data_IF_673181296744
#
_entry.id   IF_673181296744
#
_cell.length_a   1.000
_cell.length_b   1.000
_cell.length_c   1.000
_cell.angle_alpha   90.00
_cell.angle_beta   90.00
_cell.angle_gamma   90.00
#
_symmetry.space_group_name_H-M   'P 1'
#
loop_
_entity.id
_entity.type
_entity.pdbx_description
1 polymer ?
#
# COMPACT_ATOMS: atom_id res chain seq x y z
N UNK A 1 -9.91 -11.97 -30.72
CA UNK A 1 -8.47 -12.70 -31.20
C UNK A 1 -8.25 -13.61 -30.24
N UNK A 2 -8.02 -15.23 -30.53
CA UNK A 2 -7.96 -16.42 -29.74
C UNK A 2 -6.73 -16.69 -29.94
N UNK A 3 -6.06 -17.49 -29.64
CA UNK A 3 -5.34 -18.61 -28.52
C UNK A 3 -4.33 -17.80 -27.72
N UNK A 4 -3.66 -18.72 -26.97
CA UNK A 4 -3.32 -20.05 -26.83
C UNK A 4 -3.81 -21.06 -25.61
N UNK A 5 -4.53 -21.83 -25.48
CA UNK A 5 -4.99 -22.35 -24.74
C UNK A 5 -4.50 -24.53 -25.14
N UNK A 6 -3.68 -24.83 -24.63
CA UNK A 6 -3.58 -26.57 -24.58
C UNK A 6 -2.30 -27.14 -23.86
N UNK A 7 -2.63 -26.91 -22.50
CA UNK A 7 -2.05 -28.73 -21.98
C UNK A 7 -1.87 -28.73 -20.69
N UNK A 8 -2.92 -30.23 -19.72
CA UNK A 8 -2.79 -30.79 -18.80
C UNK A 8 -2.42 -30.47 -17.52
N UNK A 9 -3.35 -29.99 -17.01
CA UNK A 9 -3.34 -30.24 -15.01
C UNK A 9 -4.00 -31.29 -14.49
N UNK A 10 -3.41 -32.52 -13.98
CA UNK A 10 -4.05 -33.59 -13.74
C UNK A 10 -4.21 -33.58 -12.59
N UNK A 11 -5.85 -34.52 -12.51
CA UNK A 11 -6.27 -34.23 -11.00
C UNK A 11 -5.44 -34.56 -9.72
N UNK A 12 -5.11 -33.83 -8.80
CA UNK A 12 -5.00 -34.51 -7.34
C UNK A 12 -5.64 -34.25 -6.39
N UNK A 13 -6.74 -34.75 -5.90
CA UNK A 13 -7.16 -34.68 -4.80
C UNK A 13 -6.38 -34.40 -3.43
N UNK A 14 -6.33 -33.78 -2.60
CA UNK A 14 -5.84 -33.75 -1.90
C UNK A 14 -6.77 -33.45 -0.50
N UNK A 15 -6.68 -34.61 0.30
CA UNK A 15 -8.15 -34.62 1.22
C UNK A 15 -7.77 -33.49 2.44
N UNK A 16 -8.99 -32.62 3.10
CA UNK A 16 -8.99 -31.90 4.11
C UNK A 16 -9.46 -32.92 5.10
N UNK A 17 -7.80 -32.78 5.63
CA UNK A 17 -7.49 -33.24 7.00
C UNK A 17 -7.74 -31.97 8.00
N UNK A 18 -8.62 -31.93 8.94
CA UNK A 18 -9.24 -31.39 9.97
C UNK A 18 -8.42 -31.98 11.16
N UNK A 19 -7.03 -30.94 11.51
CA UNK A 19 -6.68 -30.86 12.51
C UNK A 19 -7.27 -29.86 13.40
N UNK A 20 -7.55 -30.65 14.60
CA UNK A 20 -7.83 -30.26 16.41
C UNK A 20 -6.72 -28.78 16.80
N UNK A 21 -7.55 -28.35 17.27
CA UNK A 21 -7.26 -27.40 18.29
C UNK A 21 -6.19 -28.00 19.44
N UNK A 22 -5.05 -27.61 19.36
CA UNK A 22 -4.31 -27.96 20.00
C UNK A 22 -3.49 -26.37 20.78
N UNK A 23 -3.54 -26.41 21.84
CA UNK A 23 -3.15 -24.68 22.63
C UNK A 23 -1.57 -24.15 22.25
N UNK A 24 -1.55 -23.03 21.69
CA UNK A 24 -0.20 -22.55 21.29
C UNK A 24 -0.63 -22.10 22.80
N UNK A 25 0.54 -22.17 23.38
CA UNK A 25 1.52 -21.24 24.90
C UNK A 25 2.22 -20.57 23.68
N UNK A 26 2.20 -18.97 24.37
CA UNK A 26 3.02 -18.10 24.21
C UNK A 26 4.34 -18.00 24.55
N UNK A 27 4.89 -18.72 23.38
CA UNK A 27 6.70 -18.20 23.60
C UNK A 27 7.00 -16.96 23.65
N UNK A 28 7.30 -16.55 24.91
CA UNK A 28 7.91 -15.00 25.44
C UNK A 28 9.20 -14.99 25.37
N UNK A 29 9.43 -14.03 24.05
CA UNK A 29 10.60 -13.47 23.55
C UNK A 29 10.94 -12.65 24.79
N UNK A 30 12.21 -12.77 25.55
CA UNK A 30 12.60 -12.31 26.10
C UNK A 30 13.46 -11.27 25.77
N UNK A 31 12.94 -10.13 24.79
CA UNK A 31 12.95 -8.89 25.13
C UNK A 31 13.83 -8.40 25.93
N UNK A 32 15.75 -8.28 26.18
CA UNK A 32 16.24 -7.54 27.10
C UNK A 32 16.27 -6.08 26.93
N UNK A 33 15.53 -5.36 28.20
CA UNK A 33 15.08 -4.19 27.95
C UNK A 33 16.58 -3.44 28.55
N UNK A 34 17.91 -4.22 28.61
CA UNK A 34 18.78 -2.82 29.12
C UNK A 34 19.42 -2.09 27.93
N UNK A 35 18.93 -1.42 27.70
CA UNK A 35 19.46 -0.07 26.64
C UNK A 35 20.85 -0.18 26.21
N UNK A 36 21.80 -0.47 27.34
CA UNK A 36 22.99 -0.39 28.02
C UNK A 36 24.04 -0.28 26.71
N UNK A 37 23.86 -1.05 25.99
CA UNK A 37 24.62 -0.95 24.86
C UNK A 37 24.43 -1.32 23.55
N UNK A 38 23.22 -0.24 23.11
CA UNK A 38 23.30 0.03 21.59
C UNK A 38 24.70 1.03 20.99
N UNK A 39 25.12 0.41 20.05
CA UNK A 39 25.90 1.55 19.19
C UNK A 39 25.45 3.01 18.92
N UNK A 40 26.62 4.03 19.22
CA UNK A 40 25.72 5.33 18.98
C UNK A 40 26.12 5.56 17.40
N UNK A 41 26.91 4.57 17.27
CA UNK A 41 26.78 4.99 15.58
C UNK A 41 25.69 4.27 14.45
N UNK A 42 25.49 4.75 13.37
CA UNK A 42 24.44 4.14 12.78
C UNK A 42 25.24 2.89 12.34
N UNK A 43 23.93 2.23 12.05
CA UNK A 43 24.47 0.44 11.19
C UNK A 43 24.62 0.95 9.96
N UNK A 44 26.02 0.51 9.59
CA UNK A 44 26.31 0.34 8.10
C UNK A 44 26.67 -0.85 7.51
N UNK A 45 25.94 -1.36 6.63
CA UNK A 45 25.88 -2.67 6.01
C UNK A 45 26.73 -2.57 4.75
N UNK A 46 27.75 -3.57 4.95
CA UNK A 46 28.12 -4.18 3.59
C UNK A 46 28.17 -4.36 2.45
N UNK A 47 28.34 -4.34 0.82
CA UNK A 47 27.87 -4.91 -0.12
C UNK A 47 27.87 -6.05 -0.02
N UNK A 48 28.64 -6.79 0.64
CA UNK A 48 28.77 -8.54 0.75
C UNK A 48 27.48 -8.64 1.85
N UNK A 49 27.23 -8.40 2.91
CA UNK A 49 26.14 -8.51 3.70
C UNK A 49 25.08 -8.43 3.48
N UNK A 50 24.96 -7.17 2.57
CA UNK A 50 23.25 -6.93 1.00
C UNK A 50 23.22 -7.99 0.46
N UNK A 51 24.64 -8.14 -0.28
CA UNK A 51 24.49 -9.06 -1.25
C UNK A 51 24.09 -11.11 -0.36
N UNK A 52 24.74 -11.50 0.28
CA UNK A 52 24.30 -12.46 1.16
C UNK A 52 22.68 -12.53 1.42
N UNK A 53 22.18 -11.66 2.17
CA UNK A 53 21.09 -11.74 2.30
C UNK A 53 19.51 -11.32 1.26
N UNK A 54 20.00 -10.71 0.57
CA UNK A 54 18.77 -9.99 -0.51
C UNK A 54 18.53 -11.10 -1.86
N UNK A 55 20.08 -11.92 -2.00
CA UNK A 55 20.30 -12.52 -3.17
C UNK A 55 19.40 -13.42 -3.36
N UNK A 56 18.76 -14.38 -2.39
CA UNK A 56 17.87 -15.23 -2.04
C UNK A 56 16.74 -15.16 -2.65
N UNK A 57 16.71 -13.83 -2.10
CA UNK A 57 14.74 -13.10 -2.55
C UNK A 57 14.87 -13.41 -3.84
N UNK A 58 15.77 -12.75 -4.83
CA UNK A 58 15.65 -12.39 -5.77
C UNK A 58 15.58 -13.83 -6.68
N UNK A 59 16.56 -14.61 -6.36
CA UNK A 59 16.48 -16.18 -6.91
C UNK A 59 15.07 -17.03 -6.48
N UNK A 60 14.63 -17.04 -5.28
CA UNK A 60 13.14 -17.19 -4.93
C UNK A 60 12.12 -16.87 -6.04
N UNK A 61 12.12 -15.57 -6.13
CA UNK A 61 11.33 -14.85 -7.20
C UNK A 61 10.94 -15.35 -8.19
N UNK A 62 12.42 -15.39 -8.75
CA UNK A 62 12.38 -15.68 -10.26
C UNK A 62 12.20 -16.98 -10.30
N UNK A 63 12.45 -18.21 -9.74
CA UNK A 63 12.12 -19.49 -9.47
C UNK A 63 10.56 -19.79 -9.68
N UNK A 64 9.73 -18.51 -9.50
CA UNK A 64 8.04 -18.92 -9.19
C UNK A 64 7.90 -18.68 -10.53
N UNK A 65 6.80 -19.32 -11.36
CA UNK A 65 5.63 -19.19 -12.19
C UNK A 65 5.56 -17.83 -12.50
N UNK A 66 5.25 -16.98 -11.39
CA UNK A 66 4.58 -16.05 -11.45
C UNK A 66 5.34 -14.84 -11.63
N UNK A 67 6.86 -15.07 -12.12
CA UNK A 67 7.39 -14.00 -12.24
C UNK A 67 7.82 -13.97 -13.69
N UNK A 68 7.10 -14.53 -14.48
CA UNK A 68 8.00 -15.07 -15.82
C UNK A 68 7.46 -13.34 -16.47
N UNK A 69 6.45 -13.10 -16.27
CA UNK A 69 6.29 -11.44 -17.22
C UNK A 69 6.63 -10.35 -16.95
N UNK A 70 7.55 -10.33 -15.47
CA UNK A 70 8.09 -9.59 -14.79
C UNK A 70 9.65 -9.66 -14.78
N UNK A 71 10.34 -10.76 -15.35
CA UNK A 71 12.10 -10.43 -15.48
C UNK A 71 12.82 -9.87 -16.67
N UNK A 72 11.42 -9.56 -17.15
CA UNK A 72 12.45 -8.76 -18.55
C UNK A 72 11.54 -7.46 -18.45
N UNK A 73 12.49 -6.30 -19.33
CA UNK A 73 11.48 -5.25 -19.49
C UNK A 73 10.39 -5.20 -20.48
N UNK A 74 9.32 -4.62 -20.19
CA UNK A 74 7.89 -4.70 -20.79
C UNK A 74 8.31 -3.60 -22.48
N UNK A 75 7.93 -4.55 -23.21
CA UNK A 75 8.31 -4.36 -24.41
C UNK A 75 6.90 -3.48 -24.83
N UNK A 76 7.67 -2.53 -24.98
CA UNK A 76 6.02 -1.23 -25.40
C UNK A 76 5.68 -1.37 -26.32
N UNK A 77 6.67 -1.61 -27.16
CA UNK A 77 6.33 -1.53 -28.65
C UNK A 77 5.37 -2.78 -29.10
N UNK A 78 6.17 -3.88 -28.98
CA UNK A 78 5.32 -5.11 -29.26
C UNK A 78 3.97 -5.32 -28.52
N UNK A 79 3.54 -5.18 -27.04
CA UNK A 79 2.29 -4.77 -26.47
C UNK A 79 1.18 -3.76 -26.96
N UNK A 80 1.38 -3.22 -28.24
CA UNK A 80 0.44 -2.05 -29.09
C UNK A 80 -0.03 -0.95 -27.79
N UNK A 81 0.57 -0.79 -26.93
CA UNK A 81 0.60 0.22 -25.75
C UNK A 81 1.00 1.25 -26.16
N UNK A 82 0.11 2.08 -26.97
CA UNK A 82 0.57 3.03 -27.99
C UNK A 82 0.70 4.32 -27.39
N UNK A 83 -0.09 4.37 -26.07
CA UNK A 83 0.02 5.79 -25.38
C UNK A 83 0.60 6.42 -24.62
N UNK A 84 1.52 5.35 -23.67
CA UNK A 84 2.29 5.27 -22.38
C UNK A 84 3.83 5.54 -21.84
N UNK A 85 4.33 6.41 -23.03
CA UNK A 85 5.86 6.68 -22.34
C UNK A 85 5.29 7.83 -21.03
N UNK A 86 4.52 8.61 -21.46
CA UNK A 86 4.14 9.42 -20.18
C UNK A 86 3.74 9.15 -18.09
N UNK A 87 3.31 8.07 -18.45
CA UNK A 87 2.82 7.11 -16.83
C UNK A 87 3.92 6.46 -16.11
N UNK A 88 5.19 5.60 -17.04
CA UNK A 88 6.47 4.93 -16.18
C UNK A 88 7.06 6.44 -16.00
N UNK A 89 7.04 6.83 -14.97
CA UNK A 89 8.26 8.01 -14.81
C UNK A 89 10.06 6.69 -14.54
N UNK A 90 9.96 5.30 -14.59
CA UNK A 90 10.99 4.71 -14.03
C UNK A 90 10.45 3.62 -14.27
N UNK A 91 11.05 2.73 -15.57
CA UNK A 91 10.75 1.67 -15.68
C UNK A 91 12.03 0.64 -14.97
N UNK A 92 11.19 -0.32 -14.50
CA UNK A 92 12.34 -1.13 -13.45
C UNK A 92 11.75 -2.60 -13.62
N UNK A 93 12.37 -3.51 -13.70
CA UNK A 93 12.53 -4.90 -13.68
C UNK A 93 12.95 -6.02 -12.71
N UNK A 94 12.90 -7.27 -12.83
CA UNK A 94 13.57 -8.34 -11.43
C UNK A 94 15.71 -7.88 -12.25
N UNK A 95 15.51 -8.15 -13.14
CA UNK A 95 16.82 -7.82 -14.14
C UNK A 95 17.65 -6.31 -13.42
N UNK A 96 16.71 -5.82 -13.80
CA UNK A 96 17.70 -4.43 -12.92
C UNK A 96 17.58 -4.09 -11.84
N UNK A 97 16.61 -4.83 -10.98
CA UNK A 97 17.24 -4.97 -9.94
C UNK A 97 18.03 -5.58 -9.43
N UNK A 98 18.68 -7.14 -10.13
CA UNK A 98 19.46 -7.94 -9.78
C UNK A 98 20.61 -7.33 -9.98
N UNK A 99 20.88 -6.81 -11.64
CA UNK A 99 22.25 -5.82 -11.61
C UNK A 99 22.65 -5.25 -10.96
N UNK A 100 21.66 -4.19 -9.89
CA UNK A 100 21.99 -3.35 -8.59
C UNK A 100 22.54 -3.76 -7.96
N UNK A 101 22.04 -5.01 -7.87
CA UNK A 101 22.77 -5.89 -6.16
C UNK A 101 23.80 -6.41 -6.66
N UNK A 102 24.06 -6.86 -7.89
CA UNK A 102 25.60 -7.43 -8.42
C UNK A 102 26.68 -6.22 -8.16
N UNK A 103 26.22 -5.10 -8.93
CA UNK A 103 26.60 -4.23 -9.11
C UNK A 103 26.74 -3.11 -7.42
N UNK A 104 26.95 -3.72 -6.83
CA UNK A 104 27.19 -3.15 -5.67
C UNK A 104 25.99 -1.49 -4.92
N UNK A 105 25.15 -1.58 -5.47
CA UNK A 105 24.41 0.16 -5.85
C UNK A 105 23.54 0.05 -4.35
N UNK A 106 23.09 -0.86 -4.02
CA UNK A 106 22.24 -0.61 -2.45
C UNK A 106 23.50 0.19 -1.40
N UNK A 107 22.83 0.75 -0.86
CA UNK A 107 23.52 1.44 0.42
C UNK A 107 22.72 1.41 1.63
N UNK A 108 21.73 0.53 1.31
CA UNK A 108 20.77 0.26 2.68
C UNK A 108 20.20 -0.86 2.06
N UNK A 109 18.97 -1.72 2.86
CA UNK A 109 18.70 -2.92 2.73
C UNK A 109 17.26 -2.49 2.30
N UNK A 110 16.79 -1.05 2.75
CA UNK A 110 15.53 -0.89 2.39
C UNK A 110 15.02 -0.31 0.96
N UNK A 111 16.30 -0.05 0.07
CA UNK A 111 16.34 0.36 -0.84
C UNK A 111 15.82 -0.54 -1.88
N UNK A 112 15.73 -1.94 -1.34
CA UNK A 112 15.54 -3.12 -2.39
C UNK A 112 14.27 -3.12 -2.67
N UNK A 113 13.19 -3.56 -1.62
CA UNK A 113 11.88 -3.66 -1.06
C UNK A 113 11.65 -2.74 -1.87
N UNK A 114 11.89 -1.38 -1.89
CA UNK A 114 11.46 0.02 -2.72
C UNK A 114 11.59 -0.28 -4.03
N UNK A 115 12.52 -1.01 -4.61
CA UNK A 115 12.56 -1.25 -6.22
C UNK A 115 11.71 -2.29 -6.52
N UNK A 116 11.86 -3.18 -5.73
CA UNK A 116 10.79 -4.86 -5.85
C UNK A 116 9.11 -3.58 -6.28
N UNK A 117 8.37 -2.87 -4.74
CA UNK A 117 7.42 -2.51 -4.77
C UNK A 117 7.59 -1.67 -6.19
N UNK A 118 7.93 -0.71 -6.40
CA UNK A 118 8.14 0.00 -7.78
C UNK A 118 7.52 -0.76 -8.74
N UNK A 119 8.40 -2.12 -9.16
CA UNK A 119 7.47 -2.75 -10.41
C UNK A 119 6.23 -3.40 -10.06
N UNK A 120 5.61 -3.90 -8.63
CA UNK A 120 3.93 -4.12 -8.13
C UNK A 120 3.36 -2.65 -8.64
N UNK A 121 3.40 -1.69 -7.81
CA UNK A 121 3.12 -0.46 -8.73
C UNK A 121 2.64 0.16 -9.42
N UNK A 122 3.92 -0.53 -10.63
CA UNK A 122 3.73 0.50 -11.50
C UNK A 122 2.42 -1.01 -12.75
N UNK A 123 2.50 -2.36 -12.65
CA UNK A 123 2.02 -3.15 -12.87
C UNK A 123 0.19 -3.27 -12.53
N UNK A 124 -0.26 -2.80 -11.43
CA UNK A 124 -1.53 -2.26 -11.05
C UNK A 124 -1.83 -1.05 -11.17
N UNK A 125 -0.83 -0.64 -11.53
CA UNK A 125 -1.27 1.03 -12.45
C UNK A 125 -2.11 0.46 -13.64
N UNK A 126 -1.25 0.17 -14.23
CA UNK A 126 -1.65 -0.09 -15.87
C UNK A 126 -2.45 -1.18 -16.37
N UNK A 127 -2.77 -2.36 -15.00
CA UNK A 127 -3.63 -3.26 -15.49
C UNK A 127 -5.03 -2.82 -14.69
N UNK A 128 -6.36 -3.77 -15.22
CA UNK A 128 -7.53 -3.89 -14.54
C UNK A 128 -7.42 -4.78 -12.99
N UNK A 129 -7.80 -4.05 -12.54
CA UNK A 129 -7.61 -5.64 -11.17
C UNK A 129 -8.35 -6.84 -11.86
N UNK A 130 -9.27 -6.88 -12.56
CA UNK A 130 -9.64 -8.25 -12.99
C UNK A 130 -8.85 -8.83 -14.21
N UNK A 131 -7.67 -8.19 -14.48
CA UNK A 131 -6.80 -8.65 -15.61
C UNK A 131 -6.21 -9.90 -14.42
N UNK A 132 -5.62 -11.13 -15.36
CA UNK A 132 -4.88 -12.11 -14.75
C UNK A 132 -3.15 -11.34 -14.05
N UNK A 133 -2.75 -10.52 -14.76
CA UNK A 133 -1.78 -10.14 -14.72
C UNK A 133 -1.47 -8.99 -13.03
N UNK A 134 -2.65 -8.58 -12.70
CA UNK A 134 -2.92 -8.03 -11.97
C UNK A 134 -3.13 -8.92 -10.52
N UNK A 135 -3.64 -10.05 -11.16
CA UNK A 135 -3.57 -10.97 -10.29
C UNK A 135 -2.46 -12.17 -9.90
N UNK A 136 -1.56 -12.18 -10.93
CA UNK A 136 -0.19 -12.78 -10.52
C UNK A 136 0.39 -12.20 -9.93
N UNK A 137 0.31 -10.43 -10.37
CA UNK A 137 1.34 -9.42 -9.88
C UNK A 137 0.94 -9.71 -7.96
N UNK A 138 0.19 -9.51 -7.55
CA UNK A 138 -0.48 -9.55 -6.30
C UNK A 138 -0.31 -10.74 -5.21
N UNK A 139 -0.30 -11.85 -6.29
CA UNK A 139 -0.06 -13.17 -5.58
C UNK A 139 1.69 -13.51 -5.48
N UNK A 140 2.54 -12.66 -6.44
CA UNK A 140 3.87 -12.35 -6.44
C UNK A 140 4.15 -11.48 -5.33
N UNK A 141 3.55 -9.94 -4.96
CA UNK A 141 3.84 -9.56 -3.88
C UNK A 141 3.30 -10.06 -2.72
N UNK A 142 2.65 -10.76 -2.28
CA UNK A 142 2.22 -11.48 -1.37
C UNK A 142 3.26 -12.93 -0.86
N UNK A 143 4.16 -13.26 -1.88
CA UNK A 143 4.93 -14.06 -1.66
C UNK A 143 6.43 -13.30 -1.54
N UNK A 144 6.42 -12.24 -1.91
CA UNK A 144 7.54 -11.22 -1.74
C UNK A 144 7.63 -10.92 -0.29
N UNK A 145 6.14 -10.61 0.72
CA UNK A 145 6.46 -9.93 1.89
C UNK A 145 6.68 -11.72 2.73
N UNK A 146 6.27 -12.38 2.40
CA UNK A 146 7.18 -13.74 3.24
C UNK A 146 8.32 -14.19 2.97
N UNK A 147 8.71 -13.73 2.07
CA UNK A 147 10.51 -13.65 2.08
C UNK A 147 11.71 -12.48 2.28
N UNK A 148 10.60 -11.11 2.56
CA UNK A 148 11.55 -9.94 2.94
C UNK A 148 11.70 -9.61 3.96
N UNK A 149 10.36 -9.92 5.22
CA UNK A 149 9.89 -10.02 6.35
C UNK A 149 11.16 -10.79 7.59
N UNK A 150 11.53 -11.90 7.09
CA UNK A 150 12.37 -12.81 7.97
C UNK A 150 13.98 -12.17 7.74
N UNK A 151 13.95 -11.82 6.55
CA UNK A 151 15.81 -11.19 6.29
C UNK A 151 15.63 -9.97 6.83
N UNK A 152 14.74 -9.15 6.69
CA UNK A 152 15.03 -7.67 7.60
C UNK A 152 15.14 -7.90 8.51
N UNK A 153 14.22 -8.73 9.36
CA UNK A 153 14.32 -9.04 11.11
C UNK A 153 15.71 -9.43 11.51
N UNK A 154 16.66 -10.12 10.40
CA UNK A 154 18.02 -10.52 10.53
C UNK A 154 18.88 -9.76 10.56
N UNK A 155 18.41 -8.52 9.73
CA UNK A 155 19.23 -7.30 9.66
C UNK A 155 18.70 -6.63 10.74
N UNK A 156 18.18 -6.42 11.55
CA UNK A 156 17.94 -5.52 12.63
C UNK A 156 16.83 -4.84 12.68
N UNK A 157 15.91 -5.03 11.53
CA UNK A 157 14.75 -4.14 11.19
C UNK A 157 13.46 -4.72 11.83
N UNK A 158 12.46 -4.19 12.36
CA UNK A 158 11.34 -4.74 12.63
C UNK A 158 10.54 -5.63 12.10
N UNK A 159 10.54 -5.37 10.87
CA UNK A 159 9.74 -5.98 9.59
C UNK A 159 10.32 -5.67 7.86
N UNK A 160 9.69 -6.63 7.21
CA UNK A 160 10.22 -5.80 5.64
C UNK A 160 9.04 -5.50 4.82
N UNK A 161 7.85 -5.17 5.23
CA UNK A 161 6.66 -5.12 5.29
C UNK A 161 6.74 -3.10 4.33
N UNK A 162 5.82 -3.12 3.42
CA UNK A 162 5.36 -1.74 2.90
C UNK A 162 5.13 -1.33 4.13
N UNK A 163 6.06 0.43 4.20
CA UNK A 163 5.55 1.27 4.92
C UNK A 163 4.33 2.28 4.27
N UNK A 164 3.02 1.83 3.97
CA UNK A 164 2.12 2.29 3.32
C UNK A 164 1.20 3.52 4.63
N UNK A 165 1.76 4.84 4.25
CA UNK A 165 0.77 5.73 5.01
C UNK A 165 -0.68 5.02 4.84
N UNK A 166 -1.03 5.18 6.19
CA UNK A 166 -2.68 5.00 6.37
C UNK A 166 -3.52 6.25 6.47
N UNK A 167 -3.90 6.75 5.52
CA UNK A 167 -4.98 8.16 5.71
C UNK A 167 -5.09 8.28 6.83
N UNK A 168 -4.98 9.14 7.99
CA UNK A 168 -5.96 9.16 9.25
C UNK A 168 -7.03 9.28 8.68
N UNK A 169 -8.27 8.21 9.63
CA UNK A 169 -9.40 8.18 9.25
C UNK A 169 -10.54 9.45 9.12
N UNK A 170 -10.85 9.90 8.07
CA UNK A 170 -11.43 11.21 8.05
C UNK A 170 -13.11 10.68 8.31
N UNK A 171 -13.57 11.94 9.44
CA UNK A 171 -14.52 11.64 10.44
C UNK A 171 -15.61 12.63 9.34
N UNK A 172 -16.54 11.96 9.04
CA UNK A 172 -17.96 12.78 9.14
C UNK A 172 -18.63 13.13 9.82
N UNK A 173 -19.00 14.81 9.67
CA UNK A 173 -19.95 15.30 10.88
C UNK A 173 -21.25 15.38 10.48
N UNK A 174 -21.43 14.58 9.54
CA UNK A 174 -23.12 14.26 9.48
C UNK A 174 -23.64 13.37 10.98
N UNK A 175 -24.67 12.35 10.32
CA UNK A 175 -25.18 11.84 11.59
C UNK A 175 -24.23 10.77 12.89
N UNK A 176 -24.95 10.68 13.74
CA UNK A 176 -23.80 10.32 15.05
C UNK A 176 -23.43 8.87 14.33
N UNK A 177 -24.86 8.16 13.76
CA UNK A 177 -23.96 6.61 13.38
C UNK A 177 -23.28 6.97 12.09
N UNK A 178 -22.47 8.04 11.30
CA UNK A 178 -22.15 7.97 10.47
C UNK A 178 -20.77 8.26 11.03
N UNK A 179 -19.88 8.26 11.27
CA UNK A 179 -18.49 8.83 12.00
C UNK A 179 -17.31 8.48 11.37
N UNK A 180 -17.64 8.00 9.20
CA UNK A 180 -16.13 7.54 8.93
C UNK A 180 -16.09 7.71 7.48
N UNK A 181 -16.04 8.39 6.54
CA UNK A 181 -15.65 8.76 5.09
C UNK A 181 -14.63 7.06 4.79
N UNK A 182 -15.17 6.71 4.29
CA UNK A 182 -14.55 5.18 3.85
C UNK A 182 -13.08 5.52 2.56
N UNK A 183 -11.91 4.83 2.84
CA UNK A 183 -11.26 4.80 1.60
C UNK A 183 -12.06 4.54 0.04
N UNK A 184 -11.33 5.53 -0.52
CA UNK A 184 -11.72 5.69 -1.72
C UNK A 184 -13.28 6.12 -2.46
N UNK A 185 -14.41 6.33 -1.22
CA UNK A 185 -15.63 7.20 -1.31
C UNK A 185 -15.27 8.72 -1.33
N UNK A 186 -16.43 9.23 -2.45
CA UNK A 186 -16.55 10.43 -2.12
C UNK A 186 -16.86 11.09 -1.29
N UNK A 187 -16.39 12.48 -0.77
CA UNK A 187 -16.57 13.11 0.02
C UNK A 187 -16.76 14.76 -0.32
N UNK A 188 -17.99 15.93 0.30
CA UNK A 188 -18.11 16.99 0.72
C UNK A 188 -17.22 17.16 1.83
N UNK A 189 -16.52 18.65 1.34
CA UNK A 189 -15.89 19.38 2.34
C UNK A 189 -15.74 20.90 2.72
N UNK A 190 -15.97 21.80 3.97
CA UNK A 190 -15.57 23.09 4.34
C UNK A 190 -14.56 23.39 4.62
N UNK A 191 -13.47 24.33 3.85
CA UNK A 191 -12.41 24.91 4.54
C UNK A 191 -13.11 26.41 5.53
N UNK A 192 -13.09 26.30 6.76
CA UNK A 192 -12.87 27.69 7.46
C UNK A 192 -11.76 28.24 7.72
N UNK A 193 -11.84 28.96 6.65
CA UNK A 193 -10.64 29.98 6.36
C UNK A 193 -10.33 31.11 7.36
N UNK A 194 -11.33 31.49 8.70
CA UNK A 194 -11.01 32.55 9.24
C UNK A 194 -11.77 31.50 10.42
N UNK A 195 -11.34 31.01 11.35
CA UNK A 195 -11.30 30.32 12.55
C UNK A 195 -12.01 31.22 13.50
N UNK A 196 -10.88 32.18 13.72
CA UNK A 196 -11.38 33.19 15.07
C UNK A 196 -12.19 34.12 14.72
N UNK A 197 -13.24 34.21 13.28
CA UNK A 197 -14.00 35.25 12.59
C UNK A 197 -15.18 34.50 13.06
N UNK A 198 -15.63 33.42 12.44
CA UNK A 198 -16.92 32.45 12.38
C UNK A 198 -16.44 31.69 14.23
N UNK A 199 -17.59 31.78 14.99
CA UNK A 199 -17.76 30.76 16.19
C UNK A 199 -17.12 29.35 15.60
N UNK A 200 -16.06 29.38 14.84
CA UNK A 200 -15.75 27.47 14.80
C UNK A 200 -14.05 27.43 14.82
N UNK A 201 -14.07 26.60 15.69
CA UNK A 201 -12.61 25.84 15.70
C UNK A 201 -12.04 25.35 14.69
N UNK A 202 -13.08 24.15 14.16
CA UNK A 202 -12.40 23.62 13.40
C UNK A 202 -12.17 23.99 11.96
N UNK A 203 -10.89 23.74 11.46
CA UNK A 203 -10.27 24.23 9.95
C UNK A 203 -11.21 23.44 8.83
N UNK A 204 -11.58 22.63 8.94
CA UNK A 204 -12.57 21.29 7.73
C UNK A 204 -13.36 20.96 8.35
N UNK A 205 -14.46 21.03 7.68
CA UNK A 205 -15.66 20.05 8.37
C UNK A 205 -15.69 19.31 6.56
N UNK A 206 -16.18 18.30 7.09
CA UNK A 206 -16.84 16.91 6.02
C UNK A 206 -17.40 16.20 6.11
N UNK A 207 -18.22 16.12 5.13
CA UNK A 207 -19.33 14.81 5.29
C UNK A 207 -19.42 13.89 3.90
N UNK A 208 -19.54 12.43 4.33
CA UNK A 208 -19.90 11.66 3.54
C UNK A 208 -20.95 12.18 2.15
N UNK A 209 -21.00 11.11 1.10
CA UNK A 209 -22.25 12.15 0.40
C UNK A 209 -23.71 11.79 0.43
N UNK A 210 -23.42 10.47 1.35
CA UNK A 210 -25.09 10.04 1.66
C UNK A 210 -25.81 11.17 2.81
N UNK A 211 -24.51 11.65 3.79
CA UNK A 211 -24.90 12.65 4.71
C UNK A 211 -25.41 14.33 4.02
N UNK A 212 -24.19 14.39 3.19
CA UNK A 212 -24.59 15.99 2.21
C UNK A 212 -25.81 15.97 1.58
N UNK A 213 -26.07 14.90 1.31
CA UNK A 213 -27.08 14.69 0.25
C UNK A 213 -28.55 14.56 0.99
N UNK A 214 -28.73 14.00 2.45
CA UNK A 214 -30.03 14.07 3.39
C UNK A 214 -30.05 15.46 3.32
N UNK A 215 -29.41 16.13 3.53
CA UNK A 215 -30.13 17.34 4.10
C UNK A 215 -30.80 18.34 3.07
N UNK A 216 -31.78 18.39 2.91
CA UNK A 216 -32.75 19.23 2.09
C UNK A 216 -32.64 20.60 2.02
N UNK A 217 -31.87 21.32 2.90
CA UNK A 217 -31.77 22.90 2.63
C UNK A 217 -30.21 23.34 2.02
N UNK A 218 -30.39 24.48 1.33
CA UNK A 218 -29.61 24.65 0.21
C UNK A 218 -28.35 25.00 1.18
N UNK A 219 -28.70 25.24 2.48
CA UNK A 219 -27.36 25.55 3.24
C UNK A 219 -27.23 24.37 4.34
N UNK A 220 -25.89 24.39 5.47
CA UNK A 220 -25.84 23.42 6.19
C UNK A 220 -25.15 23.59 7.68
N UNK A 221 -25.86 23.98 9.06
CA UNK A 221 -25.56 24.26 10.37
C UNK A 221 -24.14 23.24 10.84
N UNK A 222 -23.54 24.16 11.01
CA UNK A 222 -22.36 23.71 11.86
C UNK A 222 -21.96 24.04 13.04
N UNK A 223 -21.47 23.26 13.88
CA UNK A 223 -20.69 23.70 14.93
C UNK A 223 -20.09 22.59 16.25
N UNK A 224 -18.82 23.15 16.96
CA UNK A 224 -18.08 22.25 17.63
C UNK A 224 -18.42 21.41 18.43
N UNK A 225 -19.25 22.29 19.30
CA UNK A 225 -19.96 22.26 20.44
C UNK A 225 -21.08 21.98 20.44
N UNK A 226 -21.87 20.90 21.67
CA UNK A 226 -23.68 21.15 21.60
C UNK A 226 -24.01 22.39 22.11
N UNK A 227 -23.19 23.11 22.67
CA UNK A 227 -24.01 24.40 23.64
C UNK A 227 -23.60 25.80 22.84
N UNK A 228 -22.93 25.23 21.74
CA UNK A 228 -22.51 26.33 20.74
C UNK A 228 -23.57 26.80 19.48
N UNK A 229 -23.52 28.42 19.39
CA UNK A 229 -24.41 28.60 18.42
C UNK A 229 -23.94 28.18 17.12
N UNK A 230 -24.59 27.54 16.27
CA UNK A 230 -24.17 27.19 15.16
C UNK A 230 -24.34 27.76 14.34
N UNK A 231 -23.20 27.76 13.09
CA UNK A 231 -22.98 29.05 11.88
C UNK A 231 -23.70 28.24 10.70
N UNK A 232 -24.47 28.88 9.73
CA UNK A 232 -24.82 28.39 8.60
C UNK A 232 -23.97 28.72 7.45
N UNK A 233 -23.62 27.64 6.74
CA UNK A 233 -22.84 27.78 5.42
C UNK A 233 -23.34 26.89 4.08
N UNK A 234 -23.55 27.62 3.67
CA UNK A 234 -24.18 27.31 2.28
C UNK A 234 -23.65 26.32 1.26
N UNK A 235 -24.45 25.44 0.58
CA UNK A 235 -24.25 24.49 0.22
C UNK A 235 -22.82 24.47 -1.05
N UNK A 236 -23.25 25.02 -1.54
CA UNK A 236 -22.21 26.04 -2.80
C UNK A 236 -21.17 25.89 -2.46
N UNK A 237 -20.98 26.33 -0.97
CA UNK A 237 -19.23 26.39 -0.63
C UNK A 237 -18.34 25.19 -0.33
N UNK A 238 -19.03 23.94 -0.54
CA UNK A 238 -18.69 22.82 -0.32
C UNK A 238 -17.62 22.70 -1.54
N UNK A 239 -16.42 21.48 -1.29
CA UNK A 239 -16.13 20.79 -2.59
C UNK A 239 -16.01 19.69 -2.67
N UNK A 240 -16.22 18.77 -3.30
CA UNK A 240 -16.48 17.33 -3.59
C UNK A 240 -14.75 17.29 -3.67
N UNK A 241 -14.26 16.22 -3.14
CA UNK A 241 -13.32 15.07 -3.16
C UNK A 241 -13.15 14.06 -3.10
N UNK A 242 -12.61 12.78 -3.21
CA UNK A 242 -12.22 11.40 -3.15
C UNK A 242 -11.23 11.23 -1.93
N UNK A 243 -11.44 10.34 -0.90
CA UNK A 243 -10.40 9.77 -0.10
C UNK A 243 -9.73 8.84 -0.46
N UNK A 244 -8.74 9.37 -1.66
CA UNK A 244 -8.07 8.20 -2.17
C UNK A 244 -6.41 8.84 -2.20
N UNK A 245 -6.23 9.89 -0.84
CA UNK A 245 -4.83 10.30 -1.34
C UNK A 245 -4.15 8.90 -0.58
N UNK A 246 -3.05 8.57 -1.00
CA UNK A 246 -1.70 7.46 -1.06
C UNK A 246 -0.89 8.38 -0.87
N UNK A 247 -0.33 8.89 0.60
CA UNK A 247 0.33 9.54 1.00
C UNK A 247 1.72 8.41 1.27
#
# INVERSE_FOLDING_TARGET
FSMIENETIQNNNIHLHLLNNDSMEPTTVHIDTSSEQLSKHPVQFTPEDLHIHLEPIIHKMVASELSYSFQQPVDSISLKILDNPTIIKHSIDISIIHNKLLCEKYKNPLEFPDDIWAIFNNIWLYNEKTSPIYEICSKLAELFVELIDPVLQTLGYCCGRQYVYSPGVLLCYGKEQCSQILVNDNYYYYNNLEPSRLNLSNDQYRFCTQCFNSIESDAIFVGDDLTQTLVEIPKSLFLLSKNDLKE
#
